data_IF_750636989961
#
_entry.id   IF_750636989961
#
_cell.length_a   1.000
_cell.length_b   1.000
_cell.length_c   1.000
_cell.angle_alpha   90.00
_cell.angle_beta   90.00
_cell.angle_gamma   90.00
#
_symmetry.space_group_name_H-M   'P 1'
#
loop_
_entity.id
_entity.type
_entity.pdbx_description
1 polymer ?
#
# COMPACT_ATOMS: atom_id res chain seq x y z
N UNK A 1 34.83 4.75 1.14
CA UNK A 1 33.36 5.10 2.04
C UNK A 1 32.22 5.11 1.16
N UNK A 2 31.34 4.39 1.54
CA UNK A 2 30.17 3.69 0.55
C UNK A 2 29.31 5.02 0.37
N UNK A 3 28.76 5.14 -0.74
CA UNK A 3 28.38 6.85 -1.25
C UNK A 3 27.28 6.63 -0.52
N UNK A 4 27.19 7.68 0.07
CA UNK A 4 25.71 7.94 0.98
C UNK A 4 24.61 8.21 0.40
N UNK A 5 24.41 8.31 -1.21
CA UNK A 5 23.06 8.45 -1.71
C UNK A 5 23.13 6.97 -2.40
N UNK A 6 23.88 6.05 -2.73
CA UNK A 6 23.20 5.07 -3.12
C UNK A 6 22.97 4.39 -2.18
N UNK A 7 23.76 4.30 -0.66
CA UNK A 7 23.08 3.74 0.67
C UNK A 7 21.67 4.23 0.46
N UNK A 8 21.24 5.36 0.61
CA UNK A 8 19.81 5.62 0.76
C UNK A 8 19.51 5.18 -0.05
N UNK A 9 19.57 5.43 -1.55
CA UNK A 9 18.68 4.35 -2.64
C UNK A 9 18.42 3.08 -2.25
N UNK A 10 19.69 2.30 -1.95
CA UNK A 10 19.48 1.04 -1.27
C UNK A 10 18.47 1.02 -0.53
N UNK A 11 18.46 1.49 0.43
CA UNK A 11 17.35 1.47 1.95
C UNK A 11 16.24 1.70 1.47
N UNK A 12 15.72 2.69 1.05
CA UNK A 12 14.17 2.73 0.26
C UNK A 12 13.92 2.44 -0.38
N UNK A 13 14.68 1.38 -1.28
CA UNK A 13 14.38 0.14 -2.40
C UNK A 13 14.23 -0.92 -1.30
N UNK A 14 14.87 -1.58 -0.40
CA UNK A 14 14.42 -2.20 0.38
C UNK A 14 13.54 -2.42 1.00
N UNK A 15 13.62 -1.45 1.78
CA UNK A 15 12.50 -0.77 3.01
C UNK A 15 10.93 -0.36 1.93
N UNK A 16 11.10 -0.29 0.59
CA UNK A 16 9.67 0.01 0.09
C UNK A 16 9.43 -1.22 0.05
N UNK A 17 10.24 -2.15 -0.75
CA UNK A 17 9.69 -3.59 -1.02
C UNK A 17 9.26 -4.47 0.10
N UNK A 18 9.69 -4.37 1.36
CA UNK A 18 9.03 -4.89 2.81
C UNK A 18 8.05 -4.15 3.06
N UNK A 19 7.82 -2.98 3.21
CA UNK A 19 6.73 -2.42 3.49
C UNK A 19 5.66 -2.33 2.32
N UNK A 20 5.66 -2.57 1.15
CA UNK A 20 4.47 -2.97 0.24
C UNK A 20 4.07 -4.02 0.77
N UNK A 21 5.42 -5.55 1.16
CA UNK A 21 4.71 -6.99 1.47
C UNK A 21 3.91 -6.86 2.84
N UNK A 22 4.54 -5.74 3.77
CA UNK A 22 4.23 -5.76 5.28
C UNK A 22 2.71 -5.45 5.13
N UNK A 23 2.05 -4.70 4.32
CA UNK A 23 0.91 -3.93 3.69
C UNK A 23 -0.25 -4.92 3.76
N UNK A 24 0.10 -6.30 3.39
CA UNK A 24 -0.48 -7.24 2.81
C UNK A 24 -0.77 -8.30 4.23
N UNK A 25 -0.15 -8.05 5.34
CA UNK A 25 -0.67 -8.70 6.69
C UNK A 25 -2.04 -9.28 7.14
N UNK A 26 -2.61 -7.63 6.65
CA UNK A 26 -3.99 -7.82 6.92
C UNK A 26 -4.70 -8.32 6.22
N UNK A 27 -4.35 -9.27 5.48
CA UNK A 27 -5.48 -10.22 4.67
C UNK A 27 -5.62 -11.02 5.38
N UNK A 28 -6.94 -12.08 5.78
CA UNK A 28 -7.59 -13.04 5.91
C UNK A 28 -6.86 -14.58 5.75
N UNK A 29 -6.67 -14.40 4.29
CA UNK A 29 -6.30 -15.31 3.95
C UNK A 29 -4.98 -15.22 3.07
N UNK A 30 -4.07 -16.14 2.49
CA UNK A 30 -3.05 -15.76 0.96
C UNK A 30 -3.34 -16.20 0.46
N UNK A 31 -4.83 -16.79 0.07
CA UNK A 31 -5.46 -16.89 -1.15
C UNK A 31 -6.14 -15.66 -1.56
N UNK A 32 -5.78 -14.18 -0.84
CA UNK A 32 -6.55 -13.23 -1.26
C UNK A 32 -5.95 -12.08 -1.53
N UNK A 33 -4.36 -12.82 -1.70
CA UNK A 33 -3.14 -11.95 -1.99
C UNK A 33 -3.26 -11.90 -3.59
N UNK A 34 -2.88 -10.58 -3.94
CA UNK A 34 -3.31 -10.03 -5.31
C UNK A 34 -2.62 -9.01 -5.64
N UNK A 35 -1.58 -8.94 -6.03
CA UNK A 35 -0.74 -7.66 -6.55
C UNK A 35 -1.42 -6.43 -7.26
N UNK A 36 -1.30 -5.70 -7.04
CA UNK A 36 -2.37 -4.50 -7.23
C UNK A 36 -1.60 -2.92 -7.16
N UNK A 37 -1.82 -2.05 -8.08
CA UNK A 37 -1.55 -0.58 -8.41
C UNK A 37 -1.84 0.42 -7.28
N UNK A 38 -2.78 0.31 -6.69
CA UNK A 38 -3.42 0.83 -5.49
C UNK A 38 -2.14 0.66 -4.34
N UNK A 39 -1.85 -0.61 -3.86
CA UNK A 39 -1.02 -0.92 -2.78
C UNK A 39 0.34 -0.61 -3.48
N UNK A 40 0.95 -0.43 -4.86
CA UNK A 40 1.74 -0.06 -4.92
C UNK A 40 2.58 1.39 -5.05
N UNK A 41 1.14 2.19 -5.48
CA UNK A 41 1.12 3.53 -5.39
C UNK A 41 1.29 3.77 -4.06
N UNK A 42 0.93 3.41 -3.02
CA UNK A 42 0.74 3.72 -1.69
C UNK A 42 2.30 3.76 -1.24
N UNK A 43 2.74 2.38 -1.44
CA UNK A 43 4.05 1.73 -1.06
C UNK A 43 4.91 3.14 -1.55
N UNK A 44 5.11 3.70 -2.68
CA UNK A 44 5.65 5.12 -2.65
C UNK A 44 5.06 5.81 -2.21
N UNK A 45 3.99 6.33 -1.82
CA UNK A 45 3.20 7.55 -1.28
C UNK A 45 4.48 7.45 0.44
N UNK A 46 4.59 6.25 1.02
CA UNK A 46 5.20 5.94 2.32
C UNK A 46 7.01 6.36 2.26
N UNK A 47 7.41 5.70 1.23
CA UNK A 47 8.39 5.78 1.18
C UNK A 47 9.11 7.17 0.95
N UNK A 48 8.45 8.13 -0.12
CA UNK A 48 9.20 9.71 -0.45
C UNK A 48 9.39 10.35 0.53
N UNK A 49 8.19 10.56 1.69
CA UNK A 49 7.93 11.24 2.72
C UNK A 49 9.30 10.63 3.50
N UNK A 50 9.79 9.69 3.70
CA UNK A 50 11.03 8.95 4.21
C UNK A 50 12.41 9.40 3.84
N UNK A 51 12.74 9.58 2.22
CA UNK A 51 13.41 9.85 1.74
C UNK A 51 13.78 11.36 1.97
N UNK A 52 12.62 12.67 2.27
CA UNK A 52 12.64 13.77 2.48
C UNK A 52 13.35 14.18 3.91
N UNK A 53 12.58 13.12 4.69
CA UNK A 53 13.01 12.99 6.69
C UNK A 53 14.51 13.05 6.72
N UNK A 54 14.94 12.23 5.90
CA UNK A 54 16.34 11.52 6.14
C UNK A 54 17.63 12.60 5.47
N UNK A 55 17.38 13.23 4.30
CA UNK A 55 17.88 14.92 3.75
C UNK A 55 18.24 15.73 4.41
N UNK A 56 16.50 15.96 5.14
CA UNK A 56 16.24 17.45 5.84
C UNK A 56 16.71 17.05 7.43
N UNK A 57 16.58 16.15 7.93
CA UNK A 57 16.99 15.67 9.29
C UNK A 57 18.63 15.26 9.35
N UNK A 58 18.81 15.05 8.80
CA UNK A 58 20.48 14.69 8.80
C UNK A 58 22.06 15.31 7.59
N UNK A 59 21.50 16.46 7.37
CA UNK A 59 21.96 17.39 6.22
C UNK A 59 23.67 16.85 6.22
N UNK A 60 24.49 16.57 7.27
CA UNK A 60 25.14 16.43 7.07
C UNK A 60 26.07 14.76 6.72
N UNK A 61 25.37 14.21 6.27
CA UNK A 61 25.43 13.49 6.06
C UNK A 61 25.19 13.21 4.03
N UNK A 62 24.72 14.00 3.72
CA UNK A 62 24.64 14.35 2.13
C UNK A 62 24.96 15.85 1.27
N UNK A 63 26.35 15.44 1.38
CA UNK A 63 27.18 16.62 0.89
C UNK A 63 26.91 17.47 -0.12
N UNK A 64 26.26 16.99 -1.30
CA UNK A 64 26.06 17.44 -2.45
C UNK A 64 23.94 18.35 -2.73
N UNK A 65 24.67 19.75 -2.62
CA UNK A 65 23.41 20.71 -2.17
C UNK A 65 22.58 20.01 -4.02
N UNK A 66 23.32 19.97 -4.79
CA UNK A 66 22.78 19.69 -6.31
C UNK A 66 21.71 18.44 -6.24
N UNK A 67 22.37 17.46 -5.61
CA UNK A 67 22.43 15.68 -5.56
C UNK A 67 20.41 15.91 -4.70
N UNK A 68 20.68 16.38 -3.49
CA UNK A 68 19.75 16.86 -1.99
C UNK A 68 18.69 17.48 -2.93
N UNK A 69 18.17 18.25 -3.73
CA UNK A 69 17.75 19.31 -4.36
C UNK A 69 16.91 18.39 -5.36
N UNK A 70 17.44 17.82 -6.37
CA UNK A 70 17.10 16.71 -7.30
C UNK A 70 16.38 15.45 -6.69
N UNK A 71 16.51 14.90 -5.28
CA UNK A 71 15.88 14.26 -4.68
C UNK A 71 14.72 14.20 -4.05
N UNK A 72 14.67 15.90 -3.54
CA UNK A 72 13.62 16.28 -2.77
C UNK A 72 12.67 16.83 -3.68
N UNK A 73 12.70 17.70 -4.23
CA UNK A 73 12.16 17.87 -5.96
C UNK A 73 11.18 16.53 -6.11
N UNK A 74 12.01 15.22 -7.10
CA UNK A 74 11.72 14.29 -7.39
C UNK A 74 10.77 13.76 -6.61
N UNK A 75 11.16 13.66 -4.83
CA UNK A 75 10.42 12.63 -4.18
C UNK A 75 8.76 13.67 -3.89
N UNK A 76 8.86 14.82 -4.28
CA UNK A 76 7.94 15.51 -3.71
C UNK A 76 6.98 15.16 -5.25
N UNK A 77 7.14 15.65 -6.44
CA UNK A 77 6.69 14.94 -8.05
C UNK A 77 5.76 13.34 -7.76
N UNK A 78 6.79 12.53 -6.92
CA UNK A 78 6.82 11.11 -7.24
C UNK A 78 5.44 11.20 -6.10
N UNK A 79 5.48 11.81 -5.13
CA UNK A 79 4.44 11.94 -3.64
C UNK A 79 3.17 13.02 -4.27
N UNK A 80 2.83 13.37 -4.96
CA UNK A 80 2.20 14.37 -5.72
C UNK A 80 1.27 13.32 -6.39
N UNK A 81 2.40 12.86 -7.78
CA UNK A 81 1.56 11.94 -8.43
C UNK A 81 0.99 10.77 -7.61
N UNK A 82 1.35 10.25 -6.96
CA UNK A 82 1.11 8.66 -6.30
C UNK A 82 -0.62 9.44 -5.81
N UNK A 83 -0.52 10.24 -5.11
CA UNK A 83 -1.71 10.63 -4.44
C UNK A 83 -2.57 10.91 -5.13
N UNK A 84 -2.71 11.65 -6.80
CA UNK A 84 -3.17 11.98 -7.67
C UNK A 84 -3.24 10.75 -8.10
N UNK A 85 -2.54 9.53 -8.41
CA UNK A 85 -3.23 8.45 -8.86
C UNK A 85 -4.40 7.53 -8.30
N UNK A 86 -3.99 7.26 -6.93
CA UNK A 86 -4.62 6.86 -5.68
C UNK A 86 -6.42 7.87 -5.63
N UNK A 87 -6.23 8.99 -5.83
CA UNK A 87 -7.26 9.71 -5.42
C UNK A 87 -8.13 9.46 -6.78
N UNK A 88 -7.51 9.60 -8.14
CA UNK A 88 -8.37 9.60 -9.09
C UNK A 88 -8.53 8.48 -9.98
N UNK A 89 -8.29 7.57 -9.19
CA UNK A 89 -8.11 6.12 -10.05
C UNK A 89 -8.33 5.91 -11.27
N UNK A 90 -7.22 6.91 -12.04
CA UNK A 90 -6.98 6.78 -13.42
C UNK A 90 -6.56 6.32 -14.00
N UNK A 91 -5.79 5.49 -14.00
CA UNK A 91 -4.84 4.01 -14.06
C UNK A 91 -5.43 2.36 -13.70
N UNK A 92 -6.62 2.73 -13.11
CA UNK A 92 -7.27 1.82 -12.39
C UNK A 92 -8.48 1.02 -13.61
N UNK A 93 -8.04 0.07 -14.35
CA UNK A 93 -9.57 -0.53 -14.84
C UNK A 93 -10.13 -1.69 -14.16
N UNK A 94 -11.10 -2.43 -14.99
CA UNK A 94 -11.43 -3.54 -14.49
C UNK A 94 -10.73 -4.54 -13.49
N UNK A 95 -9.51 -4.77 -14.26
CA UNK A 95 -8.41 -6.23 -13.97
C UNK A 95 -7.75 -5.48 -12.53
N UNK A 96 -7.54 -4.46 -12.61
CA UNK A 96 -6.61 -3.71 -11.50
C UNK A 96 -7.90 -3.50 -10.09
N UNK A 97 -8.63 -2.81 -10.34
CA UNK A 97 -9.95 -3.05 -10.03
C UNK A 97 -9.95 -4.08 -9.37
N UNK A 98 -10.54 -5.24 -9.29
CA UNK A 98 -10.44 -6.22 -8.71
C UNK A 98 -9.43 -6.91 -7.83
N UNK A 99 -8.34 -6.96 -8.15
CA UNK A 99 -7.16 -6.82 -7.92
C UNK A 99 -6.69 -6.16 -6.39
N UNK A 100 -7.15 -5.25 -6.59
CA UNK A 100 -7.20 -3.90 -5.12
C UNK A 100 -8.39 -4.66 -3.97
N UNK A 101 -9.64 -5.09 -4.98
CA UNK A 101 -10.91 -5.05 -3.79
C UNK A 101 -10.74 -6.58 -3.12
N UNK A 102 -10.04 -7.00 -4.09
CA UNK A 102 -10.13 -8.83 -3.65
C UNK A 102 -9.28 -8.87 -1.94
N UNK A 103 -7.87 -8.32 -1.70
CA UNK A 103 -7.07 -8.12 -0.92
C UNK A 103 -7.91 -7.28 0.30
N UNK A 104 -8.39 -6.06 -0.23
CA UNK A 104 -9.35 -5.10 0.59
C UNK A 104 -10.43 -5.78 1.43
N UNK A 105 -11.07 -6.34 1.03
CA UNK A 105 -12.42 -7.15 1.67
C UNK A 105 -12.09 -7.97 2.50
N UNK A 106 -10.76 -8.72 2.02
CA UNK A 106 -10.42 -9.87 2.75
C UNK A 106 -9.54 -9.21 4.27
N UNK A 107 -9.40 -7.84 4.27
CA UNK A 107 -8.81 -7.21 5.10
C UNK A 107 -10.07 -7.18 6.52
N UNK A 108 -10.91 -6.42 6.20
CA UNK A 108 -12.38 -6.64 6.53
C UNK A 108 -12.84 -7.71 7.14
N UNK A 109 -12.52 -8.91 6.96
CA UNK A 109 -13.31 -10.23 7.30
C UNK A 109 -11.93 -10.25 8.58
N UNK A 110 -10.97 -10.28 8.20
CA UNK A 110 -10.18 -10.53 9.32
C UNK A 110 -10.30 -9.85 10.30
N UNK A 111 -10.99 -8.47 10.40
CA UNK A 111 -10.77 -7.38 10.97
C UNK A 111 -12.26 -7.87 12.39
N UNK A 112 -13.09 -8.47 11.22
CA UNK A 112 -14.29 -8.66 12.20
C UNK A 112 -14.26 -9.95 12.92
N UNK A 113 -13.20 -11.17 12.47
CA UNK A 113 -13.42 -12.43 12.81
C UNK A 113 -12.27 -12.44 14.10
N UNK A 114 -11.48 -11.50 14.08
CA UNK A 114 -10.15 -11.26 15.17
C UNK A 114 -10.59 -10.31 16.69
N UNK A 115 -11.39 -9.08 16.47
CA UNK A 115 -11.47 -8.70 17.21
C UNK A 115 -12.79 -9.21 18.31
N UNK A 116 -12.43 -8.68 19.52
CA UNK A 116 -12.67 -9.01 20.59
C UNK A 116 -13.60 -8.21 21.16
N UNK A 117 -14.98 -8.28 19.92
CA UNK A 117 -16.26 -7.13 20.60
C UNK A 117 -17.48 -7.60 21.42
N UNK A 118 -17.70 -6.99 22.29
CA UNK A 118 -18.72 -7.20 22.67
C UNK A 118 -20.39 -6.38 22.76
N UNK A 119 -20.52 -5.36 22.10
CA UNK A 119 -21.27 -4.77 21.77
C UNK A 119 -22.45 -6.08 20.94
N UNK A 120 -23.31 -6.21 21.34
CA UNK A 120 -24.22 -7.21 20.23
C UNK A 120 -24.69 -6.64 18.86
N UNK A 121 -24.99 -5.78 18.95
CA UNK A 121 -24.91 -4.93 17.76
C UNK A 121 -23.77 -4.87 16.64
N UNK A 122 -22.86 -4.54 17.34
CA UNK A 122 -21.08 -5.04 16.52
C UNK A 122 -21.32 -5.97 16.05
N UNK A 123 -21.29 -7.16 17.16
CA UNK A 123 -21.26 -8.71 16.28
C UNK A 123 -22.30 -8.95 15.68
N UNK A 124 -23.19 -8.54 15.46
CA UNK A 124 -24.30 -8.96 14.35
C UNK A 124 -23.75 -8.46 13.24
N UNK A 125 -23.56 -6.83 13.00
CA UNK A 125 -22.77 -6.71 12.09
C UNK A 125 -21.46 -6.84 10.91
N UNK A 126 -20.35 -7.70 12.39
CA UNK A 126 -19.23 -8.20 12.01
C UNK A 126 -20.09 -9.57 11.35
N UNK A 127 -21.06 -10.05 11.67
CA UNK A 127 -21.31 -11.13 10.81
C UNK A 127 -21.77 -11.10 9.26
N UNK A 128 -22.32 -9.98 9.50
CA UNK A 128 -23.15 -9.89 8.23
C UNK A 128 -22.04 -9.28 7.51
N UNK A 129 -20.85 -8.38 7.80
CA UNK A 129 -19.67 -7.92 7.00
C UNK A 129 -18.94 -9.31 6.75
N UNK A 130 -19.14 -9.92 7.49
CA UNK A 130 -17.92 -11.22 7.29
C UNK A 130 -18.55 -12.40 5.32
N UNK A 131 -20.06 -12.20 5.81
CA UNK A 131 -20.81 -13.19 4.88
C UNK A 131 -21.14 -12.19 3.76
N UNK A 132 -21.19 -10.67 3.64
CA UNK A 132 -21.49 -10.43 2.36
C UNK A 132 -19.53 -9.92 1.41
N UNK A 133 -18.81 -9.42 2.33
CA UNK A 133 -17.32 -9.00 1.51
C UNK A 133 -16.89 -11.26 1.55
N UNK A 134 -17.04 -12.00 2.03
CA UNK A 134 -16.64 -13.07 1.17
C UNK A 134 -17.52 -13.31 -0.20
N UNK A 135 -18.86 -13.13 -0.27
CA UNK A 135 -19.81 -13.05 -1.61
C UNK A 135 -18.85 -12.49 -2.66
N UNK A 136 -18.71 -11.10 -2.17
CA UNK A 136 -17.98 -10.08 -2.69
C UNK A 136 -16.44 -10.71 -3.64
N UNK A 137 -16.18 -11.09 -2.63
CA UNK A 137 -14.57 -11.90 -3.17
C UNK A 137 -14.43 -13.38 -4.13
N UNK A 138 -15.79 -13.97 -3.71
CA UNK A 138 -16.06 -14.90 -4.81
C UNK A 138 -16.54 -14.44 -5.92
N UNK A 139 -17.31 -13.65 -6.10
CA UNK A 139 -17.69 -13.21 -7.32
C UNK A 139 -16.69 -12.14 -8.01
N UNK A 140 -15.90 -11.47 -7.48
CA UNK A 140 -15.07 -10.99 -7.87
C UNK A 140 -13.46 -11.92 -8.53
N UNK A 141 -13.42 -12.77 -8.10
CA UNK A 141 -12.59 -14.08 -8.15
C UNK A 141 -13.02 -14.52 -9.52
N UNK A 142 -14.17 -14.84 -9.66
CA UNK A 142 -15.06 -15.63 -10.60
C UNK A 142 -15.09 -14.87 -11.86
N UNK A 143 -14.67 -13.15 -11.56
CA UNK A 143 -15.01 -12.29 -12.85
C UNK A 143 -13.09 -12.19 -13.68
N UNK A 144 -12.15 -12.61 -12.60
CA UNK A 144 -11.31 -12.05 -12.92
C UNK A 144 -10.38 -13.37 -13.28
N UNK A 145 -11.11 -14.79 -13.25
CA UNK A 145 -10.88 -16.11 -13.81
C UNK A 145 -11.82 -15.95 -15.25
N UNK A 146 -12.48 -15.35 -15.74
CA UNK A 146 -13.36 -15.21 -17.18
C UNK A 146 -12.55 -13.99 -18.38
N UNK A 147 -11.41 -13.18 -17.25
CA UNK A 147 -10.51 -12.43 -18.59
C UNK A 147 -9.29 -13.29 -18.84
#
# INVERSE_FOLDING_TARGET
MKNPYVNLAVQSLVGGIIMYFVMFVMIDRLSSFYNNLNMFYMALMMVTPMIVLMIVAMPHMFPSKRANGLLLVGSIVVFVASFALIRTQTTIGDTAFLRSMIPHHSGAILMCREASLRDPELKTLCQDIIRSQQQEIDQMKGMLARQ
#
